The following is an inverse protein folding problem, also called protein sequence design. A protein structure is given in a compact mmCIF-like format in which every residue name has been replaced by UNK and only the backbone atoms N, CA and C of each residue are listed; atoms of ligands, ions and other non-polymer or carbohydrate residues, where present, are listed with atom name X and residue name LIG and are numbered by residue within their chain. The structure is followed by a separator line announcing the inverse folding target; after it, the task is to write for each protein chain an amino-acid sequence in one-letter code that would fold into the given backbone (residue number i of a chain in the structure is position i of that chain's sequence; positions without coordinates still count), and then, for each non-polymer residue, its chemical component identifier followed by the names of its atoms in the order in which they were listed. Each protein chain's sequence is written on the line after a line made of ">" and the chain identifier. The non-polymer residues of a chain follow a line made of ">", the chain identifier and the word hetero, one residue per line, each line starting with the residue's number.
data_IF_918416956025
#
_entry.id   IF_918416956025
#
_cell.length_a   1.000
_cell.length_b   1.000
_cell.length_c   1.000
_cell.angle_alpha   90.00
_cell.angle_beta   90.00
_cell.angle_gamma   90.00
#
_symmetry.space_group_name_H-M   'P 1'
#
loop_
_entity.id
_entity.type
_entity.pdbx_description
1 polymer ?
#
# COMPACT_ATOMS: atom_id res chain seq x y z
N UNK A 1 -6.87 9.30 -3.72
CA UNK A 1 -8.12 9.19 -3.47
C UNK A 1 -7.93 10.56 -2.25
N UNK A 2 -9.00 11.45 -2.62
CA UNK A 2 -9.26 12.26 -1.74
C UNK A 2 -8.78 11.74 -0.15
N UNK A 3 -8.29 12.62 1.38
CA UNK A 3 -8.30 12.09 2.13
C UNK A 3 -9.16 11.65 3.10
N UNK A 4 -9.37 10.24 3.70
CA UNK A 4 -10.14 9.57 4.07
C UNK A 4 -9.80 8.75 4.99
N UNK A 5 -10.46 8.13 6.31
CA UNK A 5 -10.39 6.84 6.95
C UNK A 5 -10.55 5.77 6.40
N UNK A 6 -9.28 4.59 5.55
CA UNK A 6 -9.66 3.48 5.04
C UNK A 6 -9.97 2.42 5.34
N UNK A 7 -11.27 2.16 4.59
CA UNK A 7 -11.81 0.71 4.87
C UNK A 7 -12.21 0.07 4.04
N UNK A 8 -11.84 -1.24 3.71
CA UNK A 8 -12.45 -2.47 2.99
C UNK A 8 -13.72 -2.27 2.79
N UNK A 9 -13.91 -2.63 1.03
CA UNK A 9 -14.85 -2.64 0.56
C UNK A 9 -14.87 -3.89 0.51
N UNK A 10 -16.65 -4.71 0.84
CA UNK A 10 -17.04 -5.63 0.58
C UNK A 10 -16.76 -6.20 -0.62
N UNK A 11 -16.63 -5.79 -1.80
CA UNK A 11 -16.69 -6.09 -3.24
C UNK A 11 -15.43 -6.40 -3.96
N UNK A 12 -14.02 -5.43 -3.01
CA UNK A 12 -13.32 -5.32 -3.12
C UNK A 12 -12.11 -6.70 -2.13
N UNK A 13 -13.01 -7.04 -1.56
CA UNK A 13 -12.58 -8.21 -0.26
C UNK A 13 -12.97 -9.00 -1.14
N UNK A 14 -14.84 -9.40 -1.44
CA UNK A 14 -14.58 -10.96 -2.33
C UNK A 14 -14.21 -10.92 -3.46
N UNK A 15 -13.38 -9.61 -4.58
CA UNK A 15 -12.58 -10.17 -5.25
C UNK A 15 -11.46 -10.73 -4.91
N UNK A 16 -10.55 -10.48 -4.08
CA UNK A 16 -9.63 -10.83 -3.84
C UNK A 16 -9.40 -12.11 -3.13
N UNK A 17 -10.59 -12.22 -2.24
CA UNK A 17 -11.16 -13.94 -2.27
C UNK A 17 -11.36 -14.96 -3.54
N UNK A 18 -11.67 -14.54 -4.60
CA UNK A 18 -12.24 -15.16 -5.87
C UNK A 18 -10.72 -15.12 -6.45
N UNK A 19 -9.94 -14.51 -6.47
CA UNK A 19 -8.76 -14.36 -6.69
C UNK A 19 -7.86 -15.30 -6.18
N UNK A 20 -7.72 -15.66 -4.74
CA UNK A 20 -7.42 -16.30 -3.98
C UNK A 20 -7.26 -18.05 -4.16
N UNK A 21 -8.15 -18.13 -4.14
CA UNK A 21 -8.83 -19.26 -4.68
C UNK A 21 -8.98 -19.82 -6.16
N UNK A 22 -8.51 -18.99 -6.95
CA UNK A 22 -8.36 -19.63 -7.78
C UNK A 22 -6.42 -19.54 -8.56
N UNK A 23 -5.98 -18.98 -7.75
CA UNK A 23 -4.35 -19.28 -7.44
C UNK A 23 -4.04 -20.07 -6.56
N UNK A 24 -4.60 -20.68 -5.69
CA UNK A 24 -4.45 -21.56 -4.73
C UNK A 24 -5.65 -22.77 -4.48
N UNK A 25 -5.26 -23.76 -3.30
CA UNK A 25 -6.51 -24.50 -2.96
C UNK A 25 -6.75 -24.09 -1.95
N UNK A 26 -6.65 -23.23 -1.35
CA UNK A 26 -7.65 -22.93 -0.23
C UNK A 26 -9.05 -22.77 -0.37
N UNK A 27 -9.91 -23.05 0.84
CA UNK A 27 -10.52 -22.71 0.58
C UNK A 27 -11.41 -21.62 1.40
N UNK A 28 -11.80 -20.72 1.33
CA UNK A 28 -12.23 -19.36 2.14
C UNK A 28 -13.93 -19.19 2.43
N UNK A 29 -13.42 -19.80 3.99
CA UNK A 29 -14.87 -20.17 4.66
C UNK A 29 -15.63 -19.05 5.44
N UNK A 30 -14.62 -18.24 5.86
CA UNK A 30 -14.93 -17.06 6.78
C UNK A 30 -13.79 -16.19 6.24
N UNK A 31 -13.96 -14.88 6.94
CA UNK A 31 -12.88 -13.72 7.10
C UNK A 31 -12.56 -13.56 8.60
N UNK A 32 -11.36 -13.67 9.22
CA UNK A 32 -11.66 -13.15 10.40
C UNK A 32 -11.49 -11.89 10.63
N UNK A 33 -10.60 -11.55 9.66
CA UNK A 33 -10.56 -10.14 9.96
C UNK A 33 -10.15 -9.19 8.67
N UNK A 34 -10.66 -8.04 8.69
CA UNK A 34 -10.45 -7.48 7.20
C UNK A 34 -9.59 -5.78 7.52
N UNK A 35 -9.57 -5.30 6.90
CA UNK A 35 -8.83 -3.75 6.73
C UNK A 35 -8.28 -3.27 5.72
N UNK A 36 -8.28 -2.01 5.31
CA UNK A 36 -7.45 -1.31 4.29
C UNK A 36 -6.07 -0.42 4.63
N UNK A 37 -5.99 0.09 3.80
CA UNK A 37 -4.74 0.92 3.93
C UNK A 37 -4.19 1.90 2.64
N UNK A 38 -4.39 2.94 3.03
CA UNK A 38 -3.95 4.29 1.88
C UNK A 38 -2.74 3.84 1.23
N UNK A 39 -1.68 4.13 0.11
CA UNK A 39 -0.40 3.97 0.09
C UNK A 39 0.00 5.17 -1.27
N UNK A 40 1.24 5.58 -0.71
CA UNK A 40 1.82 6.63 -1.01
C UNK A 40 2.52 6.54 -2.36
N UNK A 41 2.36 6.93 -3.34
CA UNK A 41 3.17 7.33 -4.46
C UNK A 41 3.07 8.59 -5.35
N UNK A 42 3.76 8.66 -5.71
CA UNK A 42 4.24 9.87 -7.06
C UNK A 42 3.85 9.05 -8.55
N UNK A 43 4.13 10.34 -9.29
CA UNK A 43 3.81 9.93 -10.78
C UNK A 43 4.23 8.58 -11.49
N UNK A 44 5.67 8.30 -11.34
CA UNK A 44 6.78 7.46 -11.61
C UNK A 44 6.51 5.94 -10.72
N UNK A 45 6.24 5.85 -9.50
CA UNK A 45 5.55 5.13 -8.35
C UNK A 45 7.25 5.14 -7.91
N UNK A 46 8.19 5.31 -7.73
CA UNK A 46 9.82 5.35 -8.01
C UNK A 46 9.32 6.10 -6.33
N UNK A 47 10.23 5.67 -5.22
CA UNK A 47 10.27 6.08 -3.57
C UNK A 47 11.20 7.55 -3.78
N UNK A 48 10.66 8.98 -3.27
CA UNK A 48 11.29 10.00 -2.74
C UNK A 48 12.22 9.68 -1.79
N UNK A 49 13.47 9.74 -2.22
CA UNK A 49 14.16 10.08 -0.66
C UNK A 49 15.51 10.61 -1.35
N UNK A 50 15.87 12.07 -0.44
CA UNK A 50 16.86 12.98 -0.44
C UNK A 50 16.11 14.40 0.23
N UNK A 51 17.20 15.17 0.55
CA UNK A 51 17.17 16.73 0.48
C UNK A 51 16.67 17.18 -0.92
N UNK A 52 15.50 18.56 0.19
CA UNK A 52 14.70 19.04 -0.70
C UNK A 52 15.90 20.45 -1.11
N UNK A 53 15.62 21.01 -2.53
CA UNK A 53 16.62 21.78 -3.20
C UNK A 53 16.23 23.56 -2.54
N UNK A 54 14.72 23.53 -1.97
CA UNK A 54 14.36 24.58 -2.07
C UNK A 54 13.98 24.87 -0.86
N UNK A 55 13.55 23.50 0.27
CA UNK A 55 13.87 24.23 1.69
C UNK A 55 14.90 23.13 2.61
N UNK A 56 16.15 24.18 3.20
CA UNK A 56 17.25 23.86 3.64
C UNK A 56 17.14 23.06 4.78
N UNK A 57 17.75 22.09 5.41
CA UNK A 57 17.55 20.80 6.05
C UNK A 57 16.55 19.99 5.50
N UNK A 58 15.37 19.93 5.14
CA UNK A 58 14.44 19.35 4.70
C UNK A 58 14.78 18.08 4.02
N UNK A 59 14.26 16.83 4.21
CA UNK A 59 14.45 15.40 4.12
C UNK A 59 13.27 15.01 3.85
N UNK A 60 13.12 14.26 2.27
CA UNK A 60 12.08 13.52 1.61
C UNK A 60 12.47 12.08 2.36
N UNK A 61 11.53 11.51 2.81
CA UNK A 61 11.29 9.48 2.69
C UNK A 61 9.50 9.34 2.62
N UNK A 62 9.12 9.83 1.51
CA UNK A 62 8.01 9.34 0.80
C UNK A 62 7.84 8.44 -0.34
N UNK A 63 6.38 7.95 -0.55
CA UNK A 63 5.86 7.41 -1.70
C UNK A 63 6.78 6.06 -1.77
N UNK A 64 6.61 5.42 -1.19
CA UNK A 64 7.35 3.89 -0.81
C UNK A 64 6.21 2.91 -0.74
N UNK A 65 4.91 3.86 -1.70
CA UNK A 65 3.65 2.64 -2.21
C UNK A 65 4.18 1.25 -2.38
N UNK A 66 3.87 0.18 -1.54
CA UNK A 66 3.84 -0.89 -2.08
C UNK A 66 4.85 -2.08 -1.90
N UNK A 67 5.93 -1.49 -1.44
CA UNK A 67 7.90 -2.14 -1.34
C UNK A 67 7.88 -1.38 -0.34
N UNK A 68 7.56 -0.50 1.16
CA UNK A 68 8.33 0.23 1.98
C UNK A 68 8.77 -0.84 2.85
N UNK A 69 7.73 -1.85 3.18
CA UNK A 69 8.83 -2.76 4.44
C UNK A 69 9.60 -3.94 3.57
N UNK A 70 9.86 -4.06 2.28
CA UNK A 70 10.83 -4.63 1.21
C UNK A 70 12.45 -3.36 1.63
N UNK A 71 12.49 -2.03 1.27
CA UNK A 71 13.13 -1.07 1.15
C UNK A 71 13.69 -0.75 2.48
N UNK A 72 12.56 -0.42 3.22
CA UNK A 72 12.92 -0.32 4.86
C UNK A 72 14.72 -0.06 5.25
N UNK A 73 15.37 -1.31 5.12
CA UNK A 73 16.87 -1.33 5.36
C UNK A 73 17.56 -0.57 4.71
N UNK A 74 17.19 -0.62 3.17
CA UNK A 74 18.06 0.51 2.43
C UNK A 74 17.91 1.99 2.37
N UNK A 75 16.66 2.36 2.76
CA UNK A 75 16.27 3.55 2.56
C UNK A 75 16.27 4.21 4.30
#
# INVERSE_FOLDING_TARGET
>A
SEPTDAYPDDFDVAVGVDRLQRATMIDVRRIEHQWAGLRSFVRDASPVVGFDAEAEGFFWLAGQGGYGIKTSPAL
#
